data_IF_287873230094
#
_entry.id   IF_287873230094
#
_cell.length_a   1.000
_cell.length_b   1.000
_cell.length_c   1.000
_cell.angle_alpha   90.00
_cell.angle_beta   90.00
_cell.angle_gamma   90.00
#
_symmetry.space_group_name_H-M   'P 1'
#
loop_
_entity.id
_entity.type
_entity.pdbx_description
1 polymer ?
#
# COMPACT_ATOMS: atom_id res chain seq x y z
N UNK A 1 5.73 7.23 11.59
CA UNK A 1 4.25 6.97 12.05
C UNK A 1 4.07 5.39 11.20
N UNK A 2 3.39 4.57 12.20
CA UNK A 2 2.79 2.95 11.80
C UNK A 2 1.45 3.42 10.53
N UNK A 3 1.49 3.10 9.64
CA UNK A 3 -0.03 3.69 8.37
C UNK A 3 -0.56 1.86 8.49
N UNK A 4 0.22 0.86 8.22
CA UNK A 4 -0.60 -0.27 7.83
C UNK A 4 0.57 -1.27 8.13
N UNK A 5 -0.19 -2.26 8.40
CA UNK A 5 1.13 -3.65 8.61
C UNK A 5 0.47 -5.28 8.22
N UNK A 6 1.04 -5.90 7.68
CA UNK A 6 0.50 -7.15 7.04
C UNK A 6 1.64 -8.19 7.44
N UNK A 7 0.57 -9.35 7.92
CA UNK A 7 1.48 -10.63 8.18
C UNK A 7 1.61 -11.36 6.70
N UNK A 8 2.74 -11.73 6.18
CA UNK A 8 2.89 -12.88 5.24
C UNK A 8 3.92 -13.96 5.59
N UNK A 9 3.79 -15.12 4.63
CA UNK A 9 4.86 -16.17 5.04
C UNK A 9 5.60 -15.90 3.93
N UNK A 10 6.51 -14.98 4.02
CA UNK A 10 7.56 -14.99 2.47
C UNK A 10 8.08 -15.85 1.77
N UNK A 11 8.83 -16.07 2.65
CA UNK A 11 9.69 -17.10 2.48
C UNK A 11 9.22 -18.99 2.53
N UNK A 12 8.38 -18.92 2.35
CA UNK A 12 7.33 -20.30 2.69
C UNK A 12 7.92 -21.48 3.70
N UNK A 13 8.20 -20.68 4.65
CA UNK A 13 8.56 -21.72 5.94
C UNK A 13 7.79 -22.21 7.06
N UNK A 14 6.55 -21.59 6.73
CA UNK A 14 5.22 -21.66 7.67
C UNK A 14 5.34 -20.54 8.48
N UNK A 15 5.93 -19.61 8.63
CA UNK A 15 5.92 -18.93 9.72
C UNK A 15 5.42 -16.96 9.24
N UNK A 16 4.45 -16.72 9.62
CA UNK A 16 4.27 -15.48 9.09
C UNK A 16 4.80 -14.51 9.30
N UNK A 17 5.95 -14.04 8.21
CA UNK A 17 6.33 -12.25 8.55
C UNK A 17 6.05 -11.13 8.30
N UNK A 18 6.15 -10.01 9.04
CA UNK A 18 5.44 -9.04 9.35
C UNK A 18 6.44 -7.94 8.37
N UNK A 19 5.66 -7.46 7.78
CA UNK A 19 5.84 -5.68 6.66
C UNK A 19 4.78 -5.35 7.50
N UNK A 20 5.80 -3.46 7.30
CA UNK A 20 5.42 -2.65 8.50
C UNK A 20 5.55 -0.80 7.19
N UNK A 21 4.26 -0.95 6.78
CA UNK A 21 4.48 1.01 6.12
C UNK A 21 4.70 2.36 7.38
N UNK A 22 5.77 2.98 7.11
CA UNK A 22 5.64 4.03 7.82
C UNK A 22 5.52 5.44 7.34
N UNK A 23 4.52 6.92 7.50
CA UNK A 23 5.07 8.06 7.25
C UNK A 23 6.85 8.24 7.85
N UNK A 24 7.46 9.17 7.34
CA UNK A 24 8.87 8.99 7.25
C UNK A 24 9.76 7.89 7.62
N UNK A 25 9.46 6.53 6.75
CA UNK A 25 10.20 5.70 6.57
C UNK A 25 10.29 4.47 5.46
N UNK A 26 11.47 3.37 5.73
CA UNK A 26 10.87 2.71 4.37
C UNK A 26 9.67 1.49 4.89
N UNK A 27 9.35 0.68 3.89
CA UNK A 27 8.39 -0.41 4.48
C UNK A 27 9.56 -1.31 4.93
N UNK A 28 9.04 -1.65 6.59
CA UNK A 28 9.97 -2.61 7.32
C UNK A 28 9.54 -4.19 6.77
N UNK A 29 10.40 -5.20 6.62
CA UNK A 29 10.66 -6.02 7.19
C UNK A 29 11.27 -6.88 7.75
N UNK A 30 10.07 -7.61 9.01
CA UNK A 30 10.57 -8.28 10.07
C UNK A 30 10.52 -9.83 10.28
N UNK A 31 11.82 -10.42 9.53
CA UNK A 31 11.40 -12.07 9.51
C UNK A 31 11.35 -12.96 10.33
N UNK A 32 10.30 -13.82 10.50
CA UNK A 32 9.40 -14.61 11.90
C UNK A 32 10.64 -16.24 11.74
N UNK A 33 11.68 -16.17 13.09
CA UNK A 33 12.07 -17.38 12.98
C UNK A 33 11.31 -18.50 14.21
N UNK A 34 10.52 -18.85 13.72
CA UNK A 34 9.64 -19.70 15.07
C UNK A 34 8.79 -18.86 16.17
N UNK A 35 8.37 -17.81 15.59
CA UNK A 35 7.47 -16.94 16.63
C UNK A 35 8.58 -15.65 17.21
N UNK A 36 9.84 -15.60 16.50
CA UNK A 36 10.55 -14.55 16.45
C UNK A 36 11.05 -13.42 16.04
N UNK A 37 10.40 -12.39 15.96
CA UNK A 37 10.43 -11.55 14.65
C UNK A 37 11.85 -10.67 15.06
N UNK A 38 12.83 -10.33 13.62
CA UNK A 38 14.07 -9.71 13.34
C UNK A 38 13.87 -8.71 12.47
N UNK A 39 14.38 -7.20 12.49
CA UNK A 39 14.30 -6.46 11.86
C UNK A 39 15.60 -6.86 10.58
N UNK A 40 15.29 -7.31 9.20
CA UNK A 40 15.80 -7.81 8.08
C UNK A 40 15.77 -6.79 6.95
N UNK A 41 14.91 -5.66 7.31
CA UNK A 41 14.93 -4.40 6.30
C UNK A 41 15.88 -3.92 5.07
N UNK A 42 17.34 -3.69 5.97
CA UNK A 42 18.23 -3.56 5.02
C UNK A 42 19.07 -4.68 4.19
N UNK A 43 18.78 -5.94 4.80
CA UNK A 43 19.08 -7.32 4.19
C UNK A 43 18.79 -7.44 2.90
N UNK A 44 17.12 -7.09 3.01
CA UNK A 44 16.28 -7.34 1.59
C UNK A 44 16.12 -5.96 0.50
N UNK A 45 16.69 -4.93 1.16
CA UNK A 45 17.18 -3.42 -0.05
C UNK A 45 16.05 -2.53 0.21
N UNK A 46 14.86 -2.62 1.08
CA UNK A 46 13.78 -1.70 1.37
C UNK A 46 14.33 -0.87 2.15
N UNK A 47 15.71 -0.51 2.69
CA UNK A 47 15.52 0.19 3.65
C UNK A 47 16.14 1.64 2.25
N UNK A 48 16.68 1.34 1.23
CA UNK A 48 16.66 2.42 0.78
C UNK A 48 15.66 3.76 0.50
N UNK A 49 14.23 2.59 -0.25
CA UNK A 49 13.73 3.57 -0.09
C UNK A 49 12.69 4.36 0.74
N UNK A 50 12.50 5.20 0.99
CA UNK A 50 12.22 5.92 2.59
C UNK A 50 10.80 6.62 1.83
N UNK A 51 9.79 6.95 2.31
CA UNK A 51 8.46 7.38 1.69
C UNK A 51 7.36 7.72 2.85
N UNK A 52 6.21 8.71 2.50
CA UNK A 52 5.07 8.75 2.75
C UNK A 52 3.97 7.33 2.81
N UNK A 53 4.53 5.78 2.86
CA UNK A 53 4.00 5.00 3.04
C UNK A 53 2.32 4.98 3.58
N UNK A 54 1.49 5.01 2.78
CA UNK A 54 -0.39 4.74 3.94
C UNK A 54 -0.89 3.79 3.59
N UNK A 55 -0.09 2.09 3.00
CA UNK A 55 -1.12 1.20 3.05
C UNK A 55 -0.15 0.31 2.15
N UNK A 56 -0.52 -1.10 2.59
CA UNK A 56 -0.20 -2.03 2.02
C UNK A 56 -0.98 -3.19 1.82
N UNK A 57 -1.18 -4.06 0.45
CA UNK A 57 -1.56 -5.06 0.45
C UNK A 57 -1.33 -6.53 -0.67
N UNK A 58 -1.32 -7.42 -0.37
CA UNK A 58 -1.11 -8.45 -0.96
C UNK A 58 -1.85 -8.91 -1.90
N UNK A 59 -0.35 -9.66 -2.60
CA UNK A 59 -1.36 -10.63 -3.88
C UNK A 59 -0.12 -11.25 -4.75
N UNK A 60 -0.37 -12.22 -5.48
CA UNK A 60 0.71 -13.27 -6.37
C UNK A 60 0.55 -12.33 -7.82
N UNK A 61 1.21 -11.33 -8.10
CA UNK A 61 0.73 -10.17 -9.15
C UNK A 61 1.86 -11.16 -10.06
N UNK A 62 1.97 -11.73 -10.36
CA UNK A 62 3.16 -12.31 -11.61
C UNK A 62 3.02 -13.50 -11.60
N UNK A 63 2.12 -14.29 -10.97
CA UNK A 63 1.80 -15.89 -11.10
C UNK A 63 3.12 -16.86 -10.77
N UNK A 64 4.06 -16.33 -9.95
CA UNK A 64 4.91 -17.22 -9.61
C UNK A 64 4.66 -18.04 -8.63
N UNK A 65 3.99 -17.64 -7.72
CA UNK A 65 3.57 -18.50 -6.30
C UNK A 65 3.70 -18.29 -5.13
N UNK A 66 4.14 -16.99 -5.17
CA UNK A 66 4.95 -16.26 -3.98
C UNK A 66 4.06 -14.93 -3.52
N UNK A 67 4.10 -14.31 -2.76
CA UNK A 67 3.29 -13.09 -2.86
C UNK A 67 3.46 -11.71 -2.56
N UNK A 68 3.64 -11.12 -3.85
CA UNK A 68 4.06 -9.84 -3.99
C UNK A 68 3.09 -8.63 -3.11
N UNK A 69 3.66 -7.25 -3.39
CA UNK A 69 2.89 -6.47 -2.28
C UNK A 69 2.89 -5.42 -3.18
N UNK A 70 1.39 -4.31 -3.11
CA UNK A 70 1.27 -3.04 -3.28
C UNK A 70 1.11 -2.31 -2.23
N UNK A 71 2.11 -1.25 -2.26
CA UNK A 71 2.27 -0.35 -1.20
C UNK A 71 2.22 1.37 -2.08
N UNK A 72 0.98 1.90 -1.49
CA UNK A 72 0.59 3.48 -1.57
C UNK A 72 1.71 4.40 -0.67
N UNK A 73 1.43 5.32 -1.97
CA UNK A 73 2.48 6.21 -1.44
C UNK A 73 2.09 7.98 -1.74
N UNK A 74 2.46 8.92 -1.42
CA UNK A 74 1.74 10.19 -1.76
C UNK A 74 2.15 10.13 -3.46
N UNK A 75 2.49 9.83 -4.17
CA UNK A 75 2.65 10.05 -5.35
C UNK A 75 3.52 11.57 -5.87
N UNK A 76 3.53 12.16 -7.14
CA UNK A 76 4.19 12.97 -7.95
C UNK A 76 3.42 14.54 -8.34
N UNK A 77 2.11 14.44 -8.25
CA UNK A 77 1.30 15.64 -8.41
C UNK A 77 1.30 16.14 -7.01
N UNK A 78 2.17 16.70 -6.24
CA UNK A 78 2.83 17.09 -4.80
C UNK A 78 3.63 18.55 -5.43
N UNK A 79 3.91 19.49 -3.91
CA UNK A 79 5.33 20.32 -3.73
C UNK A 79 6.02 19.59 -3.78
N UNK A 80 6.10 18.61 -3.25
CA UNK A 80 6.99 17.93 -2.52
C UNK A 80 8.13 17.26 -3.64
N UNK A 81 9.53 17.51 -3.71
CA UNK A 81 10.07 16.80 -4.67
C UNK A 81 11.15 15.86 -4.10
N UNK A 82 10.88 15.28 -3.73
CA UNK A 82 11.70 14.23 -3.11
C UNK A 82 12.70 13.35 -3.79
N UNK A 83 14.01 13.29 -3.65
CA UNK A 83 14.81 11.86 -4.48
C UNK A 83 15.58 11.80 -3.85
N UNK A 84 16.91 10.42 -3.68
CA UNK A 84 17.78 9.90 -3.23
C UNK A 84 18.87 11.49 -3.02
N UNK A 85 19.22 11.83 -4.04
CA UNK A 85 20.35 13.22 -3.90
C UNK A 85 19.52 14.37 -3.01
N UNK A 86 18.24 14.64 -3.32
CA UNK A 86 17.89 15.83 -2.82
C UNK A 86 16.66 15.23 -1.68
N UNK A 87 16.54 14.69 -0.51
CA UNK A 87 15.35 13.91 0.08
C UNK A 87 14.99 15.32 0.80
N UNK A 88 13.55 15.18 1.29
CA UNK A 88 13.12 16.05 2.15
C UNK A 88 12.92 15.72 3.57
N UNK A 89 13.13 16.48 4.37
CA UNK A 89 13.99 16.46 5.87
C UNK A 89 12.99 16.94 6.93
N UNK A 90 12.20 15.94 7.97
CA UNK A 90 11.85 16.71 9.09
C UNK A 90 12.80 16.65 10.20
N UNK A 91 13.05 17.79 11.10
CA UNK A 91 13.73 17.10 11.97
C UNK A 91 12.99 17.98 13.54
N UNK A 92 13.08 16.48 14.24
CA UNK A 92 11.99 17.02 15.97
C UNK A 92 12.79 17.54 16.55
N UNK A 93 13.20 18.26 17.36
CA UNK A 93 13.86 18.87 18.28
C UNK A 93 13.04 20.09 18.56
N UNK A 94 14.06 20.50 19.89
CA UNK A 94 14.03 21.91 20.98
C UNK A 94 15.41 22.94 19.96
N UNK A 95 14.64 23.88 19.64
CA UNK A 95 15.52 24.90 18.43
C UNK A 95 15.45 25.99 19.64
N UNK A 96 15.00 26.08 20.68
CA UNK A 96 14.99 27.35 21.30
C UNK A 96 15.89 27.43 22.76
N UNK A 97 16.41 26.04 23.26
CA UNK A 97 17.06 25.58 24.10
C UNK A 97 15.98 26.08 26.00
N UNK A 98 14.94 25.82 25.34
CA UNK A 98 13.92 26.19 26.51
C UNK A 98 12.90 24.78 26.99
N UNK A 99 13.35 23.68 26.41
CA UNK A 99 12.90 22.23 26.45
C UNK A 99 11.47 21.90 25.65
N UNK A 100 10.65 23.42 24.77
CA UNK A 100 10.16 22.62 23.94
C UNK A 100 10.59 22.04 22.84
N UNK A 101 10.13 20.90 22.36
CA UNK A 101 10.13 20.46 20.96
C UNK A 101 9.41 21.05 20.02
N UNK A 102 10.19 21.24 18.58
CA UNK A 102 9.25 21.70 17.70
C UNK A 102 9.54 20.69 15.94
N UNK A 103 9.15 20.93 15.75
CA UNK A 103 9.08 20.11 14.09
C UNK A 103 9.07 21.27 13.03
N UNK A 104 10.44 20.54 12.25
CA UNK A 104 11.28 21.65 10.99
C UNK A 104 11.74 20.74 10.02
N UNK A 105 10.36 21.05 8.97
CA UNK A 105 10.37 20.63 7.63
C UNK A 105 11.22 21.69 6.85
N UNK A 106 12.22 20.61 5.87
CA UNK A 106 13.07 21.08 5.23
C UNK A 106 13.27 20.44 3.91
N UNK A 107 13.62 21.53 2.76
CA UNK A 107 13.83 20.88 1.13
C UNK A 107 15.24 21.91 0.45
N UNK A 108 15.84 20.58 -0.15
CA UNK A 108 17.28 21.06 -1.20
C UNK A 108 16.21 22.15 -2.57
N UNK A 109 17.40 22.71 -2.59
CA UNK A 109 17.22 23.83 -3.33
C UNK A 109 18.93 23.93 -3.99
N UNK A 110 19.27 23.50 -5.25
CA UNK A 110 20.73 24.04 -5.62
C UNK A 110 21.90 23.42 -4.72
N UNK A 111 21.19 22.17 -4.03
CA UNK A 111 22.22 21.88 -3.01
C UNK A 111 22.36 22.69 -1.69
N UNK A 112 21.67 23.36 -1.19
CA UNK A 112 21.60 23.92 -0.17
C UNK A 112 19.94 23.76 0.78
N UNK A 113 19.93 23.34 1.41
CA UNK A 113 18.74 22.90 2.86
C UNK A 113 18.43 23.88 3.28
N UNK A 114 17.10 24.37 2.92
CA UNK A 114 16.08 25.56 2.92
C UNK A 114 15.03 24.50 4.00
N UNK A 115 14.33 25.72 4.59
CA UNK A 115 13.01 25.49 5.44
C UNK A 115 12.24 25.03 4.52
N UNK A 116 10.88 24.63 4.83
CA UNK A 116 10.00 24.35 3.78
C UNK A 116 8.67 25.35 4.43
N UNK A 117 8.69 25.96 5.24
CA UNK A 117 7.70 26.81 5.79
C UNK A 117 8.44 28.01 6.09
N UNK A 118 7.65 29.09 5.75
CA UNK A 118 8.03 30.39 5.75
C UNK A 118 8.00 31.26 7.08
N UNK A 119 8.55 32.48 7.05
CA UNK A 119 9.04 33.33 8.23
C UNK A 119 7.97 33.34 9.14
N UNK A 120 6.23 33.30 8.62
CA UNK A 120 5.43 33.56 9.23
C UNK A 120 5.27 32.52 10.28
N UNK A 121 5.28 30.88 9.63
CA UNK A 121 4.65 29.62 10.25
C UNK A 121 5.59 29.44 11.30
N UNK A 122 7.15 29.64 10.84
CA UNK A 122 7.99 29.27 11.49
C UNK A 122 8.42 30.28 12.87
N UNK A 123 8.15 31.62 12.98
CA UNK A 123 8.28 32.61 13.61
C UNK A 123 6.85 32.15 14.80
N UNK A 124 5.25 31.76 14.31
CA UNK A 124 4.86 31.54 15.12
C UNK A 124 4.57 30.49 16.14
N UNK A 125 5.35 29.09 15.81
CA UNK A 125 5.98 28.53 16.25
C UNK A 125 6.66 28.36 17.42
N UNK A 126 8.20 29.38 16.55
CA UNK A 126 9.31 29.77 17.37
C UNK A 126 9.84 31.17 17.56
N UNK A 127 9.11 32.06 18.31
CA UNK A 127 8.65 33.30 18.60
C UNK A 127 10.63 34.21 17.90
N UNK A 128 11.99 33.53 18.78
CA UNK A 128 12.95 34.38 18.16
C UNK A 128 13.61 34.18 17.06
N UNK A 129 12.62 33.22 15.91
CA UNK A 129 13.57 33.43 14.42
C UNK A 129 12.70 34.50 14.31
N UNK A 130 11.77 35.55 14.71
CA UNK A 130 11.53 36.73 13.94
C UNK A 130 12.45 37.73 14.78
N UNK A 131 12.87 37.60 15.92
CA UNK A 131 13.95 38.67 16.35
C UNK A 131 15.57 38.36 15.53
N UNK A 132 15.95 37.09 15.11
CA UNK A 132 16.89 37.00 14.12
C UNK A 132 16.82 37.02 12.72
N UNK A 133 15.85 37.15 12.26
CA UNK A 133 15.61 37.32 11.15
C UNK A 133 14.30 37.96 10.67
N UNK A 134 14.25 39.67 11.00
CA UNK A 134 13.40 40.41 11.11
C UNK A 134 12.60 41.00 9.78
N UNK A 135 13.01 40.03 8.26
CA UNK A 135 12.62 39.91 7.40
C UNK A 135 12.48 39.26 6.51
N UNK A 136 11.03 38.81 5.98
CA UNK A 136 11.13 37.79 5.00
C UNK A 136 12.35 37.15 4.31
N UNK A 137 12.92 38.35 3.51
CA UNK A 137 13.74 38.33 2.73
C UNK A 137 15.37 38.10 3.38
N UNK A 138 15.23 37.90 4.52
CA UNK A 138 16.69 37.62 5.39
C UNK A 138 16.66 36.14 5.75
N UNK A 139 14.95 35.91 5.73
CA UNK A 139 15.01 34.30 5.89
C UNK A 139 14.31 33.33 4.93
N UNK A 140 14.48 34.08 3.69
CA UNK A 140 14.37 33.12 2.42
C UNK A 140 15.68 32.92 1.88
N UNK A 141 16.25 33.41 1.88
CA UNK A 141 17.91 33.08 1.25
C UNK A 141 18.54 32.48 2.65
N UNK A 142 17.93 32.30 3.99
CA UNK A 142 19.19 31.85 4.74
C UNK A 142 18.60 30.09 4.78
N UNK A 143 20.01 29.31 5.02
CA UNK A 143 20.02 27.70 4.92
C UNK A 143 19.27 27.34 6.68
N UNK A 144 18.55 26.26 6.53
CA UNK A 144 18.31 25.70 7.87
C UNK A 144 19.59 25.60 9.22
N UNK A 145 20.65 25.42 8.50
CA UNK A 145 21.26 25.92 9.12
C UNK A 145 21.96 26.52 10.32
N UNK A 146 21.98 27.65 9.02
CA UNK A 146 21.89 29.37 9.69
C UNK A 146 20.72 29.63 10.28
N UNK A 147 19.67 29.20 10.18
CA UNK A 147 18.44 29.81 10.90
C UNK A 147 18.36 28.79 12.41
N UNK A 148 18.49 27.78 12.30
CA UNK A 148 18.29 26.28 13.64
C UNK A 148 19.81 26.45 14.02
N UNK A 149 20.94 27.06 13.82
CA UNK A 149 22.23 26.33 14.01
C UNK A 149 22.06 24.95 13.83
N UNK A 150 23.46 24.49 13.14
CA UNK A 150 24.08 23.14 12.67
C UNK A 150 24.03 21.81 14.26
N UNK A 151 24.45 22.60 15.63
CA UNK A 151 24.77 21.88 16.99
C UNK A 151 23.03 21.55 17.10
N UNK A 152 22.13 22.42 17.13
CA UNK A 152 21.15 22.13 17.62
C UNK A 152 19.82 21.11 16.43
N UNK A 153 20.52 21.42 15.38
CA UNK A 153 20.04 20.20 14.22
C UNK A 153 20.42 18.85 14.42
N UNK A 154 21.97 18.65 15.15
CA UNK A 154 22.79 17.61 14.84
C UNK A 154 21.81 16.70 16.20
N UNK A 155 21.26 18.09 16.97
CA UNK A 155 20.38 17.32 18.55
C UNK A 155 19.51 16.80 18.12
N UNK A 156 19.09 16.77 17.23
CA UNK A 156 17.21 16.69 16.95
C UNK A 156 17.33 15.62 16.28
N UNK A 157 16.25 14.90 16.06
CA UNK A 157 15.55 13.68 15.68
C UNK A 157 15.60 14.28 14.11
N UNK A 158 16.39 13.22 13.09
CA UNK A 158 16.53 13.52 11.75
C UNK A 158 15.83 12.71 10.79
N UNK A 159 14.24 12.41 10.18
CA UNK A 159 13.78 11.60 9.08
C UNK A 159 14.09 12.46 7.54
N UNK A 160 13.81 11.46 6.76
CA UNK A 160 13.96 11.65 4.93
C UNK A 160 13.01 11.31 4.75
N UNK A 161 12.71 11.61 3.70
CA UNK A 161 11.82 10.80 2.34
C UNK A 161 12.79 11.19 0.97
N UNK A 162 12.95 10.18 0.57
CA UNK A 162 13.48 9.99 -1.17
C UNK A 162 12.76 9.41 -1.65
N UNK A 163 11.55 8.78 -1.61
CA UNK A 163 10.49 8.27 -2.19
C UNK A 163 8.84 8.57 -2.66
N UNK A 164 8.44 9.29 -3.62
CA UNK A 164 7.34 9.25 -3.19
C UNK A 164 6.15 8.52 -3.98
N UNK A 165 6.71 7.06 -4.96
CA UNK A 165 5.69 6.48 -5.75
C UNK A 165 5.02 5.26 -4.99
N UNK A 166 3.98 5.30 -5.41
CA UNK A 166 3.00 3.91 -4.55
C UNK A 166 3.52 3.08 -5.86
N UNK A 167 4.02 1.86 -5.19
CA UNK A 167 4.66 0.74 -5.95
C UNK A 167 4.17 -0.73 -5.82
N UNK A 168 4.69 -1.29 -6.33
CA UNK A 168 4.87 -2.73 -6.51
C UNK A 168 6.61 -2.85 -5.71
N UNK A 169 6.20 -4.18 -4.45
CA UNK A 169 7.25 -4.65 -3.90
C UNK A 169 6.96 -5.79 -4.53
N UNK A 170 8.03 -6.69 -5.49
CA UNK A 170 7.79 -7.56 -5.65
C UNK A 170 8.78 -8.39 -4.79
N UNK A 171 8.45 -10.06 -4.46
CA UNK A 171 9.03 -10.90 -3.71
C UNK A 171 9.59 -11.94 -4.69
N UNK A 172 10.76 -11.31 -4.54
CA UNK A 172 12.28 -12.22 -5.42
C UNK A 172 12.61 -13.30 -4.44
N UNK A 173 12.29 -13.76 -3.95
CA UNK A 173 12.52 -15.09 -2.79
C UNK A 173 13.21 -15.88 -3.62
N UNK A 174 14.25 -16.77 -3.47
CA UNK A 174 15.09 -17.44 -4.55
C UNK A 174 14.39 -19.03 -3.60
N UNK A 175 14.71 -19.96 -4.53
CA UNK A 175 14.49 -21.57 -4.24
C UNK A 175 15.07 -22.03 -3.03
N UNK A 176 16.21 -21.46 -2.61
CA UNK A 176 17.47 -21.32 -1.91
C UNK A 176 17.02 -21.31 -0.53
N UNK A 177 15.31 -19.93 -0.36
CA UNK A 177 14.82 -19.39 0.49
C UNK A 177 15.93 -18.12 1.23
N UNK A 178 16.81 -17.71 -0.12
CA UNK A 178 17.36 -15.87 0.12
C UNK A 178 16.23 -14.98 -0.36
N UNK A 179 15.93 -14.48 0.87
CA UNK A 179 15.15 -13.30 0.42
C UNK A 179 15.25 -11.96 0.08
N UNK A 180 14.71 -11.58 -1.20
CA UNK A 180 14.89 -10.28 -1.40
C UNK A 180 14.26 -9.65 -2.48
N UNK A 181 13.44 -8.33 -2.19
CA UNK A 181 12.10 -7.86 -2.70
C UNK A 181 13.28 -6.82 -3.86
N UNK A 182 12.16 -6.39 -5.02
CA UNK A 182 11.97 -5.31 -5.90
C UNK A 182 11.61 -4.35 -5.81
N UNK A 183 11.69 -3.23 -5.99
CA UNK A 183 10.34 -2.16 -5.96
C UNK A 183 10.36 -1.45 -7.11
N UNK A 184 9.18 -1.87 -7.18
CA UNK A 184 8.78 -1.20 -8.83
C UNK A 184 7.74 0.06 -8.86
N UNK A 185 7.47 1.44 -9.36
CA UNK A 185 6.37 2.25 -9.29
C UNK A 185 5.34 2.00 -10.33
N UNK A 186 4.12 2.14 -9.54
CA UNK A 186 3.23 2.00 -10.58
C UNK A 186 2.65 2.99 -11.72
N UNK A 187 2.05 2.67 -13.06
CA UNK A 187 1.77 3.89 -13.89
C UNK A 187 1.87 5.10 -13.10
N UNK A 188 2.51 5.48 -13.93
CA UNK A 188 2.72 7.23 -13.87
C UNK A 188 0.74 7.96 -13.67
N UNK A 189 0.25 7.36 -13.94
CA UNK A 189 -1.00 8.05 -13.85
C UNK A 189 -1.69 7.65 -12.62
N UNK A 190 -1.27 6.93 -12.06
CA UNK A 190 -1.85 6.04 -10.63
C UNK A 190 -0.91 7.07 -9.29
N UNK A 191 0.29 7.84 -10.24
CA UNK A 191 0.81 8.73 -9.33
C UNK A 191 0.28 10.51 -9.22
N UNK A 192 -0.75 10.22 -9.47
CA UNK A 192 -1.49 11.46 -9.43
C UNK A 192 -2.15 12.41 -8.06
N UNK A 193 -2.06 11.26 -7.16
CA UNK A 193 -2.40 11.70 -5.69
C UNK A 193 -1.90 10.82 -5.25
N UNK A 194 -2.08 10.85 -3.50
CA UNK A 194 -2.06 9.88 -2.66
C UNK A 194 -2.97 8.75 -2.42
N UNK A 195 -2.24 6.76 -2.69
CA UNK A 195 -3.25 6.17 -2.88
C UNK A 195 -3.52 5.65 -0.78
N UNK A 196 -4.55 5.66 -0.56
CA UNK A 196 -4.83 5.00 0.57
C UNK A 196 -5.57 3.31 0.43
N UNK A 197 -6.45 3.81 -0.36
CA UNK A 197 -7.12 2.12 -0.86
C UNK A 197 -6.69 1.53 -1.66
N UNK A 198 -6.08 0.06 -1.51
CA UNK A 198 -5.78 -1.01 -2.81
C UNK A 198 -6.65 -2.14 -2.79
N UNK A 199 -6.96 -2.34 -3.57
CA UNK A 199 -7.69 -4.12 -3.96
C UNK A 199 -7.07 -4.42 -5.08
N UNK A 200 -6.58 -6.13 -4.55
CA UNK A 200 -6.57 -7.05 -5.82
C UNK A 200 -7.32 -8.20 -6.11
N UNK A 201 -7.66 -7.92 -7.13
CA UNK A 201 -8.75 -9.05 -7.64
C UNK A 201 -9.02 -9.37 -8.92
N UNK A 202 -9.09 -10.36 -9.87
CA UNK A 202 -9.72 -10.33 -10.63
C UNK A 202 -11.02 -10.01 -11.58
N UNK A 203 -10.92 -8.65 -11.71
CA UNK A 203 -11.99 -8.02 -12.00
C UNK A 203 -12.54 -8.18 -13.75
N UNK A 204 -12.17 -8.54 -14.09
CA UNK A 204 -12.09 -9.16 -15.70
C UNK A 204 -12.80 -10.59 -16.02
N UNK A 205 -12.34 -11.66 -14.81
CA UNK A 205 -12.43 -12.97 -14.74
C UNK A 205 -11.70 -13.82 -16.51
N UNK A 206 -9.92 -12.78 -16.50
CA UNK A 206 -9.06 -13.54 -17.08
C UNK A 206 -8.07 -14.01 -16.40
N UNK A 207 -8.62 -14.41 -15.08
CA UNK A 207 -7.22 -15.17 -14.41
C UNK A 207 -5.98 -14.64 -14.07
N UNK A 208 -5.63 -13.07 -14.07
CA UNK A 208 -4.56 -12.54 -13.32
C UNK A 208 -5.54 -11.46 -12.36
N UNK A 209 -4.30 -10.79 -11.51
CA UNK A 209 -4.73 -9.85 -10.66
C UNK A 209 -4.51 -8.55 -11.50
N UNK A 210 -6.28 -7.60 -10.74
CA UNK A 210 -6.23 -6.51 -11.34
C UNK A 210 -6.21 -5.54 -10.07
N UNK A 211 -5.26 -4.52 -10.12
CA UNK A 211 -5.41 -3.67 -9.23
C UNK A 211 -6.67 -2.39 -9.11
N UNK A 212 -7.46 -2.09 -7.99
CA UNK A 212 -8.10 -0.95 -7.88
C UNK A 212 -7.34 0.17 -7.28
N UNK A 213 -7.37 1.54 -6.88
CA UNK A 213 -6.58 2.29 -6.42
C UNK A 213 -7.41 3.59 -5.59
N UNK A 214 -7.94 3.34 -4.78
CA UNK A 214 -8.38 4.99 -4.39
C UNK A 214 -8.30 5.91 -3.72
N UNK A 215 -7.93 7.00 -4.05
CA UNK A 215 -6.88 8.17 -3.61
C UNK A 215 -7.55 9.47 -3.14
N UNK A 216 -6.67 10.55 -3.09
CA UNK A 216 -7.12 12.02 -2.42
C UNK A 216 -6.52 11.93 -1.24
N UNK A 217 -6.25 13.02 -0.84
CA UNK A 217 -6.04 13.72 0.33
C UNK A 217 -6.28 15.13 0.61
N UNK A 218 -7.32 15.27 1.38
CA UNK A 218 -7.46 16.70 1.50
C UNK A 218 -7.15 17.13 3.34
N UNK A 219 -6.62 16.66 4.49
CA UNK A 219 -5.78 16.60 5.12
C UNK A 219 -4.79 17.59 5.73
N UNK A 220 -3.94 17.66 4.29
CA UNK A 220 -2.65 18.93 4.65
C UNK A 220 -3.22 20.18 4.74
N UNK A 221 -2.21 21.06 5.77
CA UNK A 221 -2.65 22.11 5.97
C UNK A 221 -2.48 22.96 4.50
N UNK A 222 -3.80 24.12 5.16
CA UNK A 222 -3.34 24.97 3.96
C UNK A 222 -2.12 25.26 2.94
N UNK A 223 -0.99 26.24 3.72
CA UNK A 223 0.13 25.67 3.03
C UNK A 223 0.73 24.87 1.85
N UNK A 224 0.28 23.61 2.29
CA UNK A 224 0.88 21.99 1.37
C UNK A 224 0.00 22.27 0.09
N UNK A 225 -1.47 22.81 0.68
CA UNK A 225 -2.23 22.54 -0.01
C UNK A 225 -2.99 21.16 -0.24
N UNK A 226 -4.50 21.03 -0.85
CA UNK A 226 -4.78 19.58 -1.24
C UNK A 226 -4.24 18.69 -2.58
N UNK A 227 -4.31 17.63 -2.15
CA UNK A 227 -3.50 16.37 -2.83
C UNK A 227 -4.69 15.95 -3.54
N UNK A 228 -5.26 16.41 -4.60
CA UNK A 228 -6.61 16.10 -5.18
C UNK A 228 -6.65 15.90 -6.65
N UNK A 229 -5.86 15.18 -7.27
CA UNK A 229 -5.16 14.97 -8.38
C UNK A 229 -6.02 13.59 -8.66
N UNK A 230 -6.28 13.07 -8.41
CA UNK A 230 -6.82 11.70 -8.55
C UNK A 230 -8.02 11.40 -8.70
N UNK A 231 -8.29 10.48 -9.62
CA UNK A 231 -10.21 10.01 -9.78
C UNK A 231 -10.48 8.55 -9.49
N UNK A 232 -9.41 8.01 -9.12
CA UNK A 232 -9.11 6.77 -8.40
C UNK A 232 -8.88 5.67 -9.62
N UNK A 233 -8.46 4.72 -9.44
CA UNK A 233 -7.90 4.01 -11.02
C UNK A 233 -8.24 2.21 -10.92
N UNK A 234 -8.71 2.24 -12.24
CA UNK A 234 -8.99 0.50 -12.38
C UNK A 234 -7.54 0.02 -13.72
N UNK A 235 -6.83 -0.77 -12.67
CA UNK A 235 -5.44 -1.19 -13.74
C UNK A 235 -5.85 -2.58 -14.04
N UNK A 236 -5.45 -2.94 -15.10
CA UNK A 236 -5.26 -4.70 -15.47
C UNK A 236 -4.36 -5.06 -15.38
N UNK A 237 -4.08 -6.19 -14.72
CA UNK A 237 -2.98 -7.03 -14.69
C UNK A 237 -2.73 -7.70 -15.66
N UNK A 238 -1.41 -8.35 -16.23
CA UNK A 238 -0.91 -9.17 -17.25
C UNK A 238 -0.69 -10.59 -16.65
N UNK A 239 -0.15 -10.84 -15.46
CA UNK A 239 0.04 -11.82 -14.59
C UNK A 239 1.33 -12.03 -15.02
N UNK A 240 2.31 -10.94 -14.99
CA UNK A 240 3.69 -11.01 -15.27
C UNK A 240 4.67 -9.51 -14.43
N UNK A 241 3.46 -9.35 -13.76
CA UNK A 241 3.70 -7.95 -12.70
C UNK A 241 3.46 -6.60 -13.23
N UNK A 242 3.10 -6.58 -14.32
CA UNK A 242 2.79 -5.35 -15.05
C UNK A 242 1.56 -4.82 -15.18
N UNK A 243 0.94 -3.69 -15.04
CA UNK A 243 -0.21 -3.12 -14.53
C UNK A 243 -0.90 -2.23 -16.19
N UNK A 244 -1.70 -2.70 -16.97
CA UNK A 244 -2.67 -1.32 -17.59
C UNK A 244 -3.23 -0.54 -17.08
N UNK A 245 -3.62 0.62 -16.85
CA UNK A 245 -4.77 1.49 -17.07
C UNK A 245 -5.42 1.37 -17.30
N UNK A 246 -6.50 1.49 -16.87
CA UNK A 246 -7.79 1.29 -18.04
C UNK A 246 -8.66 2.69 -17.83
N UNK A 247 -9.58 3.47 -18.63
CA UNK A 247 -9.82 4.75 -18.51
C UNK A 247 -11.32 4.50 -18.08
N UNK A 248 -10.87 5.93 -17.03
CA UNK A 248 -12.41 5.86 -16.09
C UNK A 248 -13.89 5.94 -17.23
N UNK A 249 -13.99 6.07 -18.01
CA UNK A 249 -14.83 5.89 -18.93
C UNK A 249 -15.20 4.35 -19.55
N UNK A 250 -14.16 3.63 -19.29
CA UNK A 250 -14.68 2.28 -19.73
C UNK A 250 -15.01 1.48 -18.26
N UNK A 251 -14.06 1.48 -17.31
CA UNK A 251 -14.26 1.26 -15.77
C UNK A 251 -15.35 1.62 -15.01
N UNK A 252 -16.15 2.84 -15.32
CA UNK A 252 -17.08 3.54 -14.48
C UNK A 252 -16.40 3.78 -12.72
N UNK A 253 -15.15 3.05 -12.71
CA UNK A 253 -14.38 3.46 -11.21
C UNK A 253 -14.42 4.56 -11.19
N UNK A 254 -15.46 5.95 -11.08
CA UNK A 254 -14.70 7.41 -10.74
C UNK A 254 -15.00 7.89 -9.41
N UNK A 255 -14.22 8.12 -8.65
CA UNK A 255 -14.04 8.38 -7.60
C UNK A 255 -13.08 9.26 -7.10
N UNK A 256 -13.10 11.12 -7.76
CA UNK A 256 -12.84 12.29 -7.30
C UNK A 256 -12.70 13.03 -6.00
N UNK A 257 -13.38 12.06 -4.62
CA UNK A 257 -13.74 12.61 -3.80
C UNK A 257 -12.02 12.10 -2.64
N UNK A 258 -11.99 12.47 -1.05
CA UNK A 258 -11.23 12.04 -0.20
C UNK A 258 -11.47 10.71 -0.39
N UNK A 259 -10.99 9.29 -1.20
CA UNK A 259 -11.37 8.21 -0.66
C UNK A 259 -10.08 7.54 0.14
N UNK A 260 -10.55 7.02 1.31
CA UNK A 260 -9.50 6.45 2.03
C UNK A 260 -9.53 4.84 2.28
N UNK A 261 -11.23 4.39 2.60
CA UNK A 261 -11.13 3.19 2.62
C UNK A 261 -11.67 2.28 1.71
N UNK A 262 -11.40 1.54 1.40
CA UNK A 262 -12.12 0.12 0.14
C UNK A 262 -11.65 -1.55 0.47
N UNK A 263 -12.94 -1.91 0.29
CA UNK A 263 -13.11 -3.23 0.70
C UNK A 263 -13.58 -3.84 -0.35
N UNK A 264 -13.72 -4.94 -0.44
CA UNK A 264 -14.12 -6.19 -1.63
C UNK A 264 -15.26 -6.63 -1.23
N UNK A 265 -16.38 -6.97 -2.09
CA UNK A 265 -17.64 -7.77 -1.54
C UNK A 265 -18.26 -8.42 -3.33
N UNK A 266 -19.21 -8.98 -2.62
CA UNK A 266 -20.57 -9.63 -3.68
C UNK A 266 -21.73 -9.02 -3.00
N UNK A 267 -22.07 -8.03 -3.74
CA UNK A 267 -23.36 -7.27 -3.12
C UNK A 267 -24.62 -7.93 -3.42
N UNK A 268 -24.63 -8.03 -5.25
CA UNK A 268 -26.21 -8.41 -5.81
C UNK A 268 -25.66 -9.87 -6.02
N UNK A 269 -24.82 -10.43 -5.56
CA UNK A 269 -24.52 -12.51 -5.25
C UNK A 269 -24.18 -12.87 -6.33
N UNK A 270 -24.10 -12.04 -7.46
CA UNK A 270 -23.07 -12.84 -8.71
C UNK A 270 -22.50 -13.38 -8.76
N UNK A 271 -21.35 -13.10 -8.12
CA UNK A 271 -20.11 -14.39 -8.19
C UNK A 271 -19.25 -13.13 -8.16
N UNK A 272 -19.17 -12.32 -8.50
CA UNK A 272 -18.35 -11.32 -9.24
C UNK A 272 -17.60 -10.13 -7.68
N UNK A 273 -16.64 -9.52 -7.79
CA UNK A 273 -16.27 -8.60 -6.80
C UNK A 273 -16.65 -7.41 -7.31
N UNK A 274 -17.09 -6.42 -6.00
CA UNK A 274 -17.51 -4.96 -6.52
C UNK A 274 -16.94 -4.67 -5.20
N UNK A 275 -17.07 -2.98 -5.62
CA UNK A 275 -15.94 -2.24 -4.76
C UNK A 275 -17.14 -1.60 -3.93
N UNK A 276 -16.48 -1.56 -2.32
CA UNK A 276 -17.55 -0.62 -1.85
C UNK A 276 -16.42 0.60 -1.05
N UNK A 277 -16.38 2.09 -1.28
CA UNK A 277 -15.15 2.65 -0.90
C UNK A 277 -15.65 3.83 0.16
N UNK A 278 -15.03 3.83 0.82
CA UNK A 278 -15.08 4.97 2.29
C UNK A 278 -14.34 6.45 1.63
N UNK A 279 -15.31 7.31 1.81
CA UNK A 279 -14.95 9.20 1.35
C UNK A 279 -14.77 9.47 2.53
N UNK A 280 -13.43 10.56 2.98
CA UNK A 280 -13.51 10.98 4.05
C UNK A 280 -14.65 12.40 3.72
N UNK A 281 -15.51 12.34 5.22
CA UNK A 281 -16.52 13.57 5.06
C UNK A 281 -17.44 13.43 3.54
N UNK A 282 -17.52 12.34 3.24
CA UNK A 282 -18.43 11.90 1.92
C UNK A 282 -19.03 11.34 2.27
N UNK A 283 -20.07 10.64 0.81
CA UNK A 283 -20.74 9.49 1.09
C UNK A 283 -20.23 8.35 1.12
N UNK A 284 -20.43 7.35 1.68
CA UNK A 284 -19.94 5.55 0.98
C UNK A 284 -20.37 5.15 -0.33
N UNK A 285 -19.68 4.77 -0.92
CA UNK A 285 -19.88 4.26 -2.42
C UNK A 285 -19.58 2.69 -2.79
N UNK A 286 -20.83 2.59 -3.83
CA UNK A 286 -20.97 1.18 -4.03
C UNK A 286 -20.78 1.24 -5.95
N UNK A 287 -19.77 0.27 -5.80
CA UNK A 287 -19.70 0.16 -7.33
C UNK A 287 -20.03 -1.61 -7.63
N UNK A 288 -21.09 -1.53 -8.56
CA UNK A 288 -21.09 -3.10 -8.89
C UNK A 288 -20.83 -3.66 -9.97
N UNK A 289 -20.06 -4.97 -10.42
CA UNK A 289 -19.27 -4.99 -11.22
C UNK A 289 -20.21 -5.62 -12.63
N UNK A 290 -20.35 -5.08 -13.69
CA UNK A 290 -21.62 -5.25 -14.69
C UNK A 290 -21.19 -5.85 -15.59
N UNK A 291 -19.43 -6.26 -16.10
CA UNK A 291 -18.52 -6.80 -17.07
C UNK A 291 -19.33 -8.17 -16.81
N UNK A 292 -19.60 -8.49 -18.66
CA UNK A 292 -19.77 -9.85 -19.13
C UNK A 292 -19.03 -11.02 -18.91
N UNK A 293 -19.08 -11.82 -17.84
CA UNK A 293 -18.68 -12.69 -17.92
C UNK A 293 -18.76 -13.95 -16.35
N UNK A 294 -18.85 -15.01 -16.59
CA UNK A 294 -18.96 -16.03 -15.32
C UNK A 294 -18.28 -15.70 -14.28
N UNK A 295 -18.40 -14.63 -12.98
CA UNK A 295 -17.57 -15.04 -11.91
C UNK A 295 -18.17 -15.71 -10.78
N UNK A 296 -17.32 -16.19 -9.87
CA UNK A 296 -17.07 -17.06 -8.91
C UNK A 296 -16.47 -16.77 -7.87
N UNK A 297 -17.25 -16.29 -6.43
CA UNK A 297 -16.60 -16.06 -4.88
C UNK A 297 -16.63 -17.20 -4.32
N UNK A 298 -15.80 -17.85 -4.26
CA UNK A 298 -14.79 -18.95 -3.12
C UNK A 298 -14.92 -18.39 -1.64
N UNK A 299 -15.85 -18.75 -0.81
CA UNK A 299 -15.94 -18.34 0.50
C UNK A 299 -15.53 -19.71 1.29
N UNK A 300 -14.50 -19.22 1.92
CA UNK A 300 -13.66 -20.12 3.00
C UNK A 300 -14.83 -20.47 4.19
N UNK A 301 -15.63 -19.51 4.56
CA UNK A 301 -16.95 -19.48 5.53
C UNK A 301 -17.41 -20.69 5.27
N UNK A 302 -17.20 -21.14 4.17
CA UNK A 302 -18.28 -22.61 3.78
C UNK A 302 -17.98 -23.69 3.48
N UNK A 303 -16.15 -23.72 4.09
CA UNK A 303 -15.93 -24.31 4.34
C UNK A 303 -15.93 -25.28 5.77
N UNK A 304 -15.11 -26.61 5.79
CA UNK A 304 -15.65 -27.15 7.21
C UNK A 304 -15.55 -26.19 8.75
N UNK A 305 -16.16 -26.37 9.63
CA UNK A 305 -16.44 -26.11 10.59
C UNK A 305 -15.15 -25.74 11.43
N UNK A 306 -14.43 -24.75 12.32
CA UNK A 306 -13.39 -24.35 13.03
C UNK A 306 -12.57 -24.51 12.60
N UNK A 307 -12.02 -24.11 11.48
CA UNK A 307 -10.56 -23.70 11.37
C UNK A 307 -10.53 -22.04 10.97
N UNK A 308 -9.41 -21.19 11.17
CA UNK A 308 -8.79 -19.73 11.39
C UNK A 308 -9.01 -19.96 10.27
N UNK A 309 -9.36 -18.78 8.98
CA UNK A 309 -9.10 -18.69 7.60
C UNK A 309 -8.15 -17.66 7.46
N UNK A 310 -7.83 -16.54 8.36
CA UNK A 310 -6.81 -15.42 8.12
C UNK A 310 -5.46 -15.89 8.07
N UNK A 311 -4.58 -15.84 7.29
CA UNK A 311 -3.15 -16.68 6.86
C UNK A 311 -3.70 -17.96 6.42
N UNK A 312 -4.68 -18.53 5.80
CA UNK A 312 -4.86 -19.40 4.92
C UNK A 312 -4.18 -18.91 3.59
N UNK A 313 -3.37 -19.88 3.00
CA UNK A 313 -2.99 -20.02 1.53
C UNK A 313 -3.62 -20.87 0.45
N UNK A 314 -4.20 -20.21 -0.78
CA UNK A 314 -4.82 -21.23 -1.67
C UNK A 314 -4.19 -20.62 -2.95
N UNK A 315 -3.90 -21.99 -3.51
CA UNK A 315 -3.45 -22.34 -4.79
C UNK A 315 -4.31 -22.80 -5.33
N UNK A 316 -4.91 -22.31 -6.57
CA UNK A 316 -5.56 -22.42 -7.79
C UNK A 316 -5.03 -23.41 -8.69
N UNK A 317 -5.25 -23.87 -9.53
CA UNK A 317 -4.64 -25.21 -10.13
C UNK A 317 -5.80 -24.94 -11.20
N UNK A 318 -5.32 -24.22 -12.66
CA UNK A 318 -6.56 -23.98 -13.79
C UNK A 318 -6.14 -24.92 -15.09
N UNK A 319 -7.16 -25.45 -15.68
CA UNK A 319 -7.29 -26.37 -16.46
C UNK A 319 -6.07 -26.16 -17.70
N UNK A 320 -5.88 -24.78 -18.03
CA UNK A 320 -4.75 -24.52 -18.52
C UNK A 320 -3.38 -24.46 -18.48
N UNK A 321 -3.32 -24.93 -16.94
CA UNK A 321 -1.89 -25.03 -16.96
C UNK A 321 -1.03 -23.62 -15.36
N UNK A 322 -2.03 -22.85 -15.58
CA UNK A 322 -1.78 -21.74 -14.64
C UNK A 322 -2.04 -22.03 -13.43
N UNK A 323 -1.18 -21.66 -12.40
CA UNK A 323 -1.32 -21.72 -10.71
C UNK A 323 -1.66 -20.03 -10.22
N UNK A 324 -2.23 -19.86 -9.82
CA UNK A 324 -2.79 -18.88 -9.04
C UNK A 324 -2.66 -18.97 -7.20
N UNK A 325 -1.91 -18.31 -6.39
CA UNK A 325 -1.62 -17.78 -5.29
C UNK A 325 -2.62 -17.11 -4.71
N UNK A 326 -3.45 -17.29 -3.63
CA UNK A 326 -3.68 -16.23 -2.46
C UNK A 326 -3.61 -16.87 -1.22
N UNK A 327 -3.59 -15.30 -0.48
CA UNK A 327 -3.25 -15.18 1.00
C UNK A 327 -4.37 -14.56 1.11
N UNK A 328 -5.51 -15.12 2.09
CA UNK A 328 -6.14 -14.26 3.10
C UNK A 328 -5.45 -13.64 4.49
N UNK A 329 -6.14 -12.45 4.13
CA UNK A 329 -4.82 -11.19 5.21
C UNK A 329 -5.66 -10.76 6.06
N UNK A 330 -5.72 -10.36 6.93
CA UNK A 330 -6.50 -9.50 8.32
C UNK A 330 -6.33 -8.17 8.14
N UNK A 331 -5.45 -7.49 6.82
CA UNK A 331 -6.10 -6.18 6.65
C UNK A 331 -5.57 -6.08 5.29
N UNK A 332 -6.22 -5.10 4.55
CA UNK A 332 -5.82 -4.58 3.44
C UNK A 332 -5.55 -3.28 3.12
N UNK A 333 -4.98 -2.42 2.43
CA UNK A 333 -4.58 -1.48 2.25
C UNK A 333 -4.65 -0.84 3.69
N UNK A 334 -5.34 0.93 3.64
CA UNK A 334 -5.39 1.98 4.74
C UNK A 334 -6.70 1.71 5.28
N UNK A 335 -6.51 1.24 6.86
CA UNK A 335 -7.98 1.26 7.30
C UNK A 335 -9.11 0.25 7.18
N UNK A 336 -8.81 -0.68 6.42
CA UNK A 336 -9.18 -1.70 5.32
C UNK A 336 -9.09 -2.94 5.49
N UNK A 337 -10.66 -3.69 5.47
CA UNK A 337 -10.91 -5.26 5.64
C UNK A 337 -11.65 -6.16 4.97
N UNK A 338 -11.39 -6.81 3.71
CA UNK A 338 -11.71 -7.30 3.05
C UNK A 338 -12.65 -8.19 3.49
N UNK A 339 -13.88 -9.58 2.76
CA UNK A 339 -14.06 -10.91 3.95
C UNK A 339 -13.15 -11.62 3.40
N UNK A 340 -13.41 -13.21 3.93
CA UNK A 340 -12.59 -14.11 3.90
C UNK A 340 -12.94 -15.22 2.23
N UNK A 341 -12.74 -14.24 1.31
CA UNK A 341 -13.36 -14.70 -0.28
C UNK A 341 -12.66 -14.14 -1.30
N UNK A 342 -12.48 -15.81 -2.21
CA UNK A 342 -11.35 -15.17 -3.37
C UNK A 342 -12.19 -15.68 -4.62
N UNK A 343 -12.13 -13.76 -5.21
CA UNK A 343 -12.94 -13.83 -6.34
C UNK A 343 -11.97 -14.46 -7.62
N UNK A 344 -12.68 -14.87 -8.77
CA UNK A 344 -12.19 -15.64 -9.64
C UNK A 344 -13.23 -15.15 -10.67
N UNK A 345 -12.37 -15.55 -12.34
CA UNK A 345 -13.59 -15.93 -13.34
C UNK A 345 -14.29 -17.36 -12.99
N UNK A 346 -14.35 -17.99 -14.64
CA UNK A 346 -15.52 -19.32 -13.82
C UNK A 346 -14.94 -20.22 -13.08
N UNK A 347 -15.37 -20.63 -12.37
CA UNK A 347 -14.78 -21.67 -11.43
C UNK A 347 -14.88 -22.80 -12.40
N UNK A 348 -15.29 -23.29 -13.84
CA UNK A 348 -15.15 -24.21 -14.51
C UNK A 348 -14.20 -24.23 -15.07
N UNK A 349 -12.87 -23.33 -14.96
CA UNK A 349 -11.74 -23.48 -15.69
C UNK A 349 -10.87 -23.70 -14.51
N UNK A 350 -11.04 -24.05 -13.27
CA UNK A 350 -10.05 -24.50 -12.31
C UNK A 350 -10.53 -26.06 -12.37
N UNK A 351 -9.38 -26.85 -11.92
CA UNK A 351 -9.06 -28.30 -12.26
C UNK A 351 -9.13 -28.65 -10.79
N UNK A 352 -8.43 -27.81 -9.58
CA UNK A 352 -8.09 -28.41 -8.15
C UNK A 352 -8.27 -27.05 -7.50
N UNK A 353 -8.42 -26.77 -6.33
CA UNK A 353 -7.87 -25.82 -5.19
C UNK A 353 -6.73 -26.41 -4.16
N UNK A 354 -5.94 -26.34 -4.06
CA UNK A 354 -5.34 -26.35 -2.56
C UNK A 354 -5.60 -25.10 -1.58
N UNK A 355 -5.95 -25.97 -0.08
CA UNK A 355 -5.75 -24.54 0.86
C UNK A 355 -5.02 -25.08 2.14
N UNK A 356 -3.76 -24.35 2.59
CA UNK A 356 -3.07 -24.55 3.42
C UNK A 356 -3.51 -23.75 4.54
N UNK A 357 -3.99 -24.38 5.86
CA UNK A 357 -4.50 -23.72 6.50
C UNK A 357 -3.52 -23.04 7.76
N UNK A 358 -3.76 -21.91 8.41
CA UNK A 358 -2.52 -21.09 9.59
C UNK A 358 -1.87 -22.33 10.73
N UNK A 359 -2.83 -23.60 10.57
CA UNK A 359 -2.71 -24.23 11.79
C UNK A 359 -1.77 -25.73 10.82
N UNK A 360 -1.54 -25.53 9.77
CA UNK A 360 -0.26 -26.43 8.73
C UNK A 360 -1.29 -27.13 8.35
N UNK A 361 -2.31 -27.92 8.77
CA UNK A 361 -3.28 -28.34 7.80
C UNK A 361 -3.38 -27.92 6.17
N UNK A 362 -3.70 -29.35 5.49
CA UNK A 362 -4.03 -29.20 4.06
C UNK A 362 -5.22 -29.54 3.99
N UNK A 363 -5.81 -28.93 2.77
CA UNK A 363 -7.08 -29.78 1.96
C UNK A 363 -6.97 -29.10 0.36
N UNK A 364 -7.23 -30.35 0.16
CA UNK A 364 -7.70 -30.35 -1.48
C UNK A 364 -8.66 -31.01 -2.13
N UNK A 365 -9.53 -30.14 -2.91
CA UNK A 365 -11.07 -29.86 -3.51
C UNK A 365 -10.47 -29.98 -4.99
N UNK A 366 -11.20 -30.89 -5.46
CA UNK A 366 -11.53 -31.60 -6.72
C UNK A 366 -12.82 -31.04 -7.24
N UNK A 367 -12.62 -29.90 -8.64
CA UNK A 367 -13.54 -29.32 -9.50
C UNK A 367 -14.24 -30.26 -9.89
N UNK A 368 -13.42 -31.27 -10.68
CA UNK A 368 -14.30 -32.30 -11.60
C UNK A 368 -15.26 -33.36 -10.78
N UNK A 369 -14.80 -33.32 -9.53
CA UNK A 369 -15.77 -34.09 -8.58
C UNK A 369 -16.39 -34.20 -7.65
N UNK A 370 -16.42 -32.65 -7.65
CA UNK A 370 -17.30 -32.22 -6.39
C UNK A 370 -18.21 -30.55 -6.97
N UNK A 371 -18.72 -30.65 -7.90
CA UNK A 371 -19.64 -29.32 -8.38
C UNK A 371 -20.56 -28.61 -7.46
N UNK A 372 -21.09 -29.80 -6.29
CA UNK A 372 -22.17 -29.14 -5.52
C UNK A 372 -21.46 -28.48 -3.96
N UNK A 373 -20.31 -28.56 -3.65
CA UNK A 373 -19.74 -28.27 -2.44
C UNK A 373 -19.59 -26.48 -2.82
N UNK A 374 -19.79 -25.79 -3.51
CA UNK A 374 -19.93 -24.15 -4.00
C UNK A 374 -21.07 -23.84 -4.69
N UNK A 375 -22.21 -24.46 -4.45
CA UNK A 375 -23.21 -24.27 -4.76
C UNK A 375 -24.46 -23.99 -3.92
N UNK A 376 -24.11 -22.66 -3.40
CA UNK A 376 -25.03 -22.01 -2.38
C UNK A 376 -25.62 -20.79 -2.64
N UNK A 377 -26.18 -21.53 -3.70
CA UNK A 377 -27.39 -20.32 -3.72
C UNK A 377 -28.01 -20.04 -2.52
N UNK A 378 -28.03 -18.89 -1.82
CA UNK A 378 -28.96 -18.44 -0.50
C UNK A 378 -29.80 -17.63 -1.48
#
# INVERSE_FOLDING_TARGET
MVTSAIFSDVNNDDWPDLLVTYEWGPVRFYLNDKGRLSDKTSMVGLDSKIGWFSSISPGDIDNDGDIDFIVGNTGYNTKYKASYLNPEILYYGDFEGNGKKNIVEAKFEDNVCFPRRGLGCSSDAMPIIKERFPTYHQFAISSVDQIYSQELLDKAQKFEVNELSSAIIENRTTKEGKIQFSFQPLPRIVQSSPIFGTALCDVNGDGNLDLYVVQNFSGPQRETGYMRGGVSHLLFGDGAGNFTPISPNESGLVVSADAKSLTMNDVDQDGKVDFLVGVNNGKFLSFINDIDFNGSAIRLSDLPKGKHFIGAKIWLHFKNGNIQMHQLSGSSGYLSQSGPVVYIGDKSDIKKMIIKWPNGSKDEINFSNSPELFSSTF
#
